data_IF_605627868496
#
_entry.id   IF_605627868496
#
_cell.length_a   1.000
_cell.length_b   1.000
_cell.length_c   1.000
_cell.angle_alpha   90.00
_cell.angle_beta   90.00
_cell.angle_gamma   90.00
#
_symmetry.space_group_name_H-M   'P 1'
#
loop_
_entity.id
_entity.type
_entity.pdbx_description
1 polymer ?
#
# COMPACT_ATOMS: atom_id res chain seq x y z
N UNK A 1 6.80 37.80 65.66
CA UNK A 1 5.80 37.17 65.77
C UNK A 1 4.20 37.66 65.64
N UNK A 2 4.05 37.83 64.38
CA UNK A 2 2.93 38.15 64.00
C UNK A 2 2.75 38.41 62.40
N UNK A 3 2.42 37.69 61.05
CA UNK A 3 2.46 38.08 59.78
C UNK A 3 1.40 39.21 59.27
N UNK A 4 1.91 39.91 58.54
CA UNK A 4 0.86 40.71 57.60
C UNK A 4 0.28 39.96 56.17
N UNK A 5 -1.09 39.77 56.43
CA UNK A 5 -1.72 39.09 55.59
C UNK A 5 -1.59 39.85 54.25
N UNK A 6 -1.37 39.12 53.25
CA UNK A 6 -1.77 39.62 51.76
C UNK A 6 -3.33 39.16 51.11
N UNK A 7 -3.92 40.56 51.42
CA UNK A 7 -5.30 40.48 51.48
C UNK A 7 -5.64 42.04 50.91
N UNK A 8 -5.15 42.53 50.05
CA UNK A 8 -5.65 43.89 49.35
C UNK A 8 -5.10 44.36 47.86
N UNK A 9 -4.74 43.59 47.42
CA UNK A 9 -4.58 43.43 45.86
C UNK A 9 -5.36 43.44 44.94
N UNK A 10 -6.83 43.19 45.78
CA UNK A 10 -8.00 43.18 44.82
C UNK A 10 -9.33 43.72 45.21
N UNK A 11 -8.99 45.04 45.91
CA UNK A 11 -9.99 45.91 45.89
C UNK A 11 -10.63 46.80 44.78
N UNK A 12 -11.49 47.24 44.75
CA UNK A 12 -12.46 48.08 43.53
C UNK A 12 -11.40 49.18 43.57
N UNK A 13 -11.06 49.89 44.29
CA UNK A 13 -10.46 51.45 44.72
C UNK A 13 -9.04 50.93 43.74
N UNK A 14 -8.42 50.19 43.62
CA UNK A 14 -6.89 49.57 43.35
C UNK A 14 -7.13 50.17 41.68
N UNK A 15 -8.26 49.43 41.05
CA UNK A 15 -8.95 49.59 39.72
C UNK A 15 -9.70 50.16 39.27
N UNK A 16 -10.06 51.70 40.28
CA UNK A 16 -10.38 52.97 40.00
C UNK A 16 -9.11 53.72 39.75
N UNK A 17 -8.16 53.63 40.76
CA UNK A 17 -7.05 54.01 40.70
C UNK A 17 -6.10 54.28 39.26
N UNK A 18 -5.84 52.93 39.04
CA UNK A 18 -5.35 52.63 37.21
C UNK A 18 -6.57 53.31 35.99
N UNK A 19 -7.72 53.37 36.62
CA UNK A 19 -8.67 54.26 35.00
C UNK A 19 -8.36 55.42 35.24
N UNK A 20 -7.80 55.94 36.23
CA UNK A 20 -7.98 57.54 35.99
C UNK A 20 -6.48 58.55 35.89
N UNK A 21 -5.58 57.65 36.02
CA UNK A 21 -4.21 57.63 35.08
C UNK A 21 -4.77 58.75 33.47
N UNK A 22 -4.12 59.99 33.25
CA UNK A 22 -4.65 61.11 32.80
C UNK A 22 -3.79 60.52 31.23
N UNK A 23 -4.95 60.55 30.06
CA UNK A 23 -4.76 60.45 28.63
C UNK A 23 -4.50 61.74 28.55
N UNK A 24 -3.26 62.52 28.59
CA UNK A 24 -2.87 63.74 28.24
C UNK A 24 -0.70 63.44 27.83
N UNK A 25 -0.95 62.37 26.79
CA UNK A 25 0.57 62.61 26.00
C UNK A 25 0.52 62.43 24.57
N UNK A 26 -1.25 62.30 24.04
CA UNK A 26 -0.97 62.16 22.40
C UNK A 26 -0.87 64.05 21.94
N UNK A 27 0.09 64.16 21.40
CA UNK A 27 0.70 64.72 20.70
C UNK A 27 2.56 64.75 19.80
N UNK A 28 3.11 64.04 19.21
CA UNK A 28 4.33 64.16 18.63
C UNK A 28 4.74 62.91 18.81
N UNK A 29 4.47 61.52 17.60
CA UNK A 29 5.18 60.93 17.00
C UNK A 29 4.11 60.56 16.40
N UNK A 30 3.72 60.73 15.05
CA UNK A 30 3.03 59.86 13.80
C UNK A 30 4.23 58.85 13.28
N UNK A 31 4.48 58.43 13.95
CA UNK A 31 5.59 57.25 12.98
C UNK A 31 4.50 55.81 13.19
N UNK A 32 3.53 55.28 12.47
CA UNK A 32 2.86 54.35 11.70
C UNK A 32 3.54 52.90 13.08
N UNK A 33 2.52 53.05 14.15
CA UNK A 33 2.37 51.38 14.70
C UNK A 33 1.19 50.55 13.99
N UNK A 34 1.65 50.12 13.06
CA UNK A 34 1.25 48.93 12.27
C UNK A 34 1.49 47.95 13.28
N UNK A 35 0.32 47.45 13.54
CA UNK A 35 -0.40 46.12 14.59
C UNK A 35 0.39 44.98 13.46
N UNK A 36 1.42 44.41 13.93
CA UNK A 36 1.76 43.80 12.88
C UNK A 36 0.89 42.76 13.03
N UNK A 37 0.45 42.30 11.80
CA UNK A 37 -0.70 41.27 11.26
C UNK A 37 0.05 40.12 11.65
N UNK A 38 0.19 39.13 12.99
CA UNK A 38 0.78 37.56 13.20
C UNK A 38 1.65 37.04 12.09
N UNK A 39 2.65 36.73 11.86
CA UNK A 39 3.13 36.10 10.05
C UNK A 39 2.04 34.66 10.33
N UNK A 40 1.74 34.22 9.18
CA UNK A 40 1.26 33.38 9.09
C UNK A 40 2.67 32.08 9.08
N UNK A 41 1.85 31.29 9.48
CA UNK A 41 2.58 29.83 10.27
C UNK A 41 3.73 29.24 9.29
N UNK A 42 3.33 29.37 8.14
CA UNK A 42 4.15 28.93 6.43
C UNK A 42 5.75 29.87 7.03
N UNK A 43 5.50 31.29 6.98
CA UNK A 43 6.38 32.42 7.09
C UNK A 43 7.52 31.74 8.22
N UNK A 44 6.96 31.25 9.10
CA UNK A 44 7.69 31.51 10.91
C UNK A 44 8.13 29.95 10.79
N UNK A 45 7.70 29.10 9.99
CA UNK A 45 8.47 27.53 9.88
C UNK A 45 9.54 27.63 8.91
N UNK A 46 9.17 28.55 7.69
CA UNK A 46 10.31 28.73 6.68
C UNK A 46 11.26 29.38 7.00
N UNK A 47 11.60 30.15 7.91
CA UNK A 47 12.45 31.09 8.44
C UNK A 47 13.35 30.28 9.96
N UNK A 48 12.90 28.91 10.13
CA UNK A 48 13.71 27.95 11.06
C UNK A 48 14.92 27.49 10.77
N UNK A 49 15.87 27.27 11.08
CA UNK A 49 17.19 26.27 10.64
C UNK A 49 16.64 25.34 9.39
N UNK A 50 16.94 24.79 8.29
CA UNK A 50 16.73 23.69 7.70
C UNK A 50 16.47 22.43 8.54
N UNK A 51 17.70 22.22 9.43
CA UNK A 51 17.78 21.04 10.28
C UNK A 51 16.38 21.07 11.60
N UNK A 52 16.12 22.14 11.78
CA UNK A 52 14.55 21.76 12.58
C UNK A 52 13.68 21.70 11.68
N UNK A 53 13.40 22.28 10.47
CA UNK A 53 12.32 21.93 9.28
C UNK A 53 12.45 20.56 9.14
N UNK A 54 13.27 19.58 9.00
CA UNK A 54 13.68 18.40 8.71
C UNK A 54 13.34 17.64 9.51
N UNK A 55 13.41 17.63 11.19
CA UNK A 55 13.11 17.31 12.05
C UNK A 55 11.79 17.59 12.66
N UNK A 56 11.13 18.37 12.25
CA UNK A 56 9.48 18.46 12.64
C UNK A 56 8.67 17.85 11.49
N UNK A 57 9.55 17.79 9.93
CA UNK A 57 8.44 17.12 8.67
C UNK A 57 9.05 15.62 9.34
N UNK A 58 9.81 14.93 9.51
CA UNK A 58 10.50 13.65 9.96
C UNK A 58 9.40 12.96 10.76
N UNK A 59 9.25 13.86 11.95
CA UNK A 59 8.36 13.15 13.05
C UNK A 59 6.94 13.20 12.81
N UNK A 60 6.29 13.75 11.48
CA UNK A 60 4.93 13.89 11.23
C UNK A 60 4.29 12.30 10.66
N UNK A 61 3.05 11.45 10.42
CA UNK A 61 2.83 10.51 10.12
C UNK A 61 2.88 10.87 8.72
N UNK A 62 3.23 9.96 7.72
CA UNK A 62 3.79 9.20 6.42
C UNK A 62 2.57 9.87 5.28
N UNK A 63 1.06 9.97 5.69
CA UNK A 63 0.39 10.84 5.56
C UNK A 63 0.33 12.27 5.40
N UNK A 64 0.57 12.55 6.03
CA UNK A 64 0.88 14.43 6.73
C UNK A 64 1.99 14.88 5.91
N UNK A 65 2.54 14.33 5.65
CA UNK A 65 4.37 14.08 5.05
C UNK A 65 4.06 14.30 3.83
N UNK A 66 3.10 13.67 3.18
CA UNK A 66 2.54 13.43 1.66
C UNK A 66 1.81 14.70 1.78
N UNK A 67 0.85 15.01 2.41
CA UNK A 67 -0.18 16.09 2.27
C UNK A 67 0.76 17.45 2.31
N UNK A 68 1.69 17.56 2.82
CA UNK A 68 2.53 18.79 2.91
C UNK A 68 3.05 18.89 1.60
N UNK A 69 3.53 17.73 0.85
CA UNK A 69 3.45 18.32 -0.50
C UNK A 69 2.72 18.57 -1.64
N UNK A 70 1.72 18.41 -1.37
CA UNK A 70 -0.07 19.07 -2.12
C UNK A 70 -0.26 20.15 -1.49
N UNK A 71 0.13 20.69 -0.48
CA UNK A 71 -0.08 22.10 0.30
C UNK A 71 0.79 23.07 -0.54
N UNK A 72 1.63 23.21 -0.98
CA UNK A 72 2.39 24.30 -1.77
C UNK A 72 3.75 23.89 -2.29
N UNK A 73 4.26 25.08 -3.36
CA UNK A 73 5.64 24.34 -4.22
C UNK A 73 6.45 24.58 -2.80
N UNK A 74 6.78 25.18 -2.11
CA UNK A 74 7.87 24.97 -1.35
C UNK A 74 7.60 24.23 -0.36
N UNK A 75 6.47 23.37 0.22
CA UNK A 75 6.78 22.66 1.26
C UNK A 75 6.61 21.35 0.46
N UNK A 76 6.29 21.05 -1.43
CA UNK A 76 6.98 20.10 -2.55
C UNK A 76 8.22 20.07 -2.52
N UNK A 77 8.55 21.21 -2.38
CA UNK A 77 10.76 21.48 -2.59
C UNK A 77 11.36 21.15 -1.58
N UNK A 78 11.04 21.58 -0.28
CA UNK A 78 11.63 21.02 0.72
C UNK A 78 11.31 19.23 1.24
N UNK A 79 9.93 18.83 1.32
CA UNK A 79 10.09 17.32 1.42
C UNK A 79 10.88 16.80 0.21
N UNK A 80 10.46 17.15 -1.06
CA UNK A 80 11.58 16.27 -2.11
C UNK A 80 13.08 16.73 -1.93
N UNK A 81 13.13 17.31 -1.64
CA UNK A 81 15.04 18.11 -1.37
C UNK A 81 15.43 17.09 -0.12
N UNK A 82 14.85 16.81 0.75
CA UNK A 82 15.29 16.25 2.14
C UNK A 82 14.82 14.93 2.46
N UNK A 83 14.68 14.16 0.85
CA UNK A 83 13.62 12.89 1.36
C UNK A 83 14.62 11.98 2.10
N UNK A 84 15.67 11.95 2.13
CA UNK A 84 16.74 10.71 2.73
C UNK A 84 16.52 10.87 3.76
N UNK A 85 16.76 12.12 5.03
CA UNK A 85 16.46 12.02 6.03
C UNK A 85 15.18 12.09 6.81
N UNK A 86 14.42 12.50 5.94
CA UNK A 86 13.16 11.94 6.67
C UNK A 86 12.39 10.79 6.22
N UNK A 87 13.05 9.91 5.25
CA UNK A 87 12.79 8.40 5.10
C UNK A 87 13.52 7.69 6.40
N UNK A 88 15.17 8.11 6.16
CA UNK A 88 16.04 7.05 7.24
C UNK A 88 15.01 7.20 8.88
N UNK A 89 14.47 8.90 9.39
CA UNK A 89 14.04 8.91 10.74
C UNK A 89 12.42 8.06 10.55
N UNK A 90 11.93 7.55 9.50
CA UNK A 90 10.79 7.47 9.42
C UNK A 90 10.67 6.05 9.39
N UNK A 91 11.86 5.09 8.55
CA UNK A 91 12.15 3.53 8.85
C UNK A 91 12.72 3.37 10.00
N UNK A 92 13.07 4.06 10.95
CA UNK A 92 14.06 4.02 12.06
C UNK A 92 12.69 3.74 13.01
N UNK A 93 11.70 4.71 13.07
CA UNK A 93 10.34 5.15 13.99
C UNK A 93 9.20 3.78 14.02
N UNK A 94 8.75 4.07 12.94
CA UNK A 94 7.56 3.65 12.13
C UNK A 94 7.46 2.41 11.63
N UNK A 95 8.58 1.44 10.90
CA UNK A 95 8.73 0.91 10.09
C UNK A 95 8.75 -0.64 11.37
N UNK A 96 8.21 -1.20 10.93
CA UNK A 96 8.49 -2.83 12.06
C UNK A 96 9.66 -3.38 11.31
N UNK A 97 10.09 -4.35 12.10
CA UNK A 97 11.49 -5.22 12.37
C UNK A 97 11.57 -6.27 11.15
N UNK A 98 9.98 -6.52 11.00
CA UNK A 98 10.28 -7.86 10.45
C UNK A 98 10.25 -7.13 8.65
N UNK A 99 9.56 -6.45 8.85
CA UNK A 99 9.45 -5.07 7.42
C UNK A 99 11.08 -4.89 6.77
N UNK A 100 11.90 -4.77 7.98
CA UNK A 100 13.08 -4.26 7.42
C UNK A 100 13.94 -5.00 6.84
N UNK A 101 13.67 -6.71 7.72
CA UNK A 101 14.60 -7.78 7.51
C UNK A 101 14.15 -8.16 5.83
N UNK A 102 12.86 -8.38 5.50
CA UNK A 102 12.70 -8.88 4.00
C UNK A 102 12.91 -7.52 3.45
N UNK A 103 12.57 -6.30 3.03
CA UNK A 103 13.07 -5.24 2.37
C UNK A 103 14.04 -4.45 3.14
N UNK A 104 15.68 -5.09 2.93
CA UNK A 104 16.67 -4.12 3.67
C UNK A 104 16.99 -3.13 2.46
N UNK A 105 17.30 -1.71 2.59
CA UNK A 105 17.65 -0.44 1.96
C UNK A 105 19.06 -1.18 1.19
N UNK A 106 18.78 -1.04 -0.22
CA UNK A 106 20.54 -1.27 -0.76
C UNK A 106 21.08 0.33 -1.26
N UNK A 107 22.58 -0.06 -0.82
CA UNK A 107 23.16 0.79 -0.93
C UNK A 107 22.87 1.68 -2.29
N UNK A 108 22.60 1.03 -3.35
CA UNK A 108 22.02 1.68 -4.47
C UNK A 108 20.77 2.36 -5.06
N UNK A 109 19.77 1.84 -4.14
CA UNK A 109 18.46 2.25 -4.37
C UNK A 109 18.39 3.84 -3.37
N UNK A 110 19.58 3.99 -2.03
CA UNK A 110 19.21 4.96 -1.37
C UNK A 110 18.13 5.49 -0.92
N UNK A 111 17.12 6.52 0.63
CA UNK A 111 16.80 6.53 1.74
C UNK A 111 15.46 7.69 0.34
N UNK A 112 14.98 6.74 -0.26
CA UNK A 112 13.87 7.81 -1.21
C UNK A 112 12.46 7.43 -0.65
N UNK A 113 11.78 8.28 -1.14
CA UNK A 113 10.18 8.00 -0.86
C UNK A 113 9.12 7.68 -1.26
N UNK A 114 9.96 7.21 -2.54
CA UNK A 114 9.34 5.82 -3.07
C UNK A 114 9.34 4.69 -2.72
N UNK A 115 10.58 4.42 -2.06
CA UNK A 115 10.98 3.00 -1.11
C UNK A 115 9.81 2.83 0.04
N UNK A 116 9.88 4.02 0.83
CA UNK A 116 8.68 4.55 1.94
C UNK A 116 7.64 3.82 1.29
N UNK A 117 7.04 4.92 0.67
CA UNK A 117 5.65 4.64 -0.19
C UNK A 117 5.19 3.23 -0.19
N UNK A 118 6.36 2.45 -1.10
CA UNK A 118 6.24 1.02 -1.69
C UNK A 118 5.86 0.44 -0.04
N UNK A 119 7.27 0.52 0.98
CA UNK A 119 7.02 -0.54 2.23
C UNK A 119 5.52 -0.74 2.71
N UNK A 120 4.85 0.41 3.08
CA UNK A 120 3.84 1.28 3.94
C UNK A 120 2.63 0.25 2.94
N UNK A 121 2.78 0.60 1.50
CA UNK A 121 1.55 0.32 0.68
C UNK A 121 1.68 -1.33 1.03
N UNK A 122 2.78 -2.07 0.99
CA UNK A 122 2.69 -3.71 1.40
C UNK A 122 2.31 -4.10 2.85
N UNK A 123 2.83 -2.96 3.96
CA UNK A 123 2.26 -3.00 5.17
C UNK A 123 0.76 -2.79 5.10
N UNK A 124 0.35 -2.03 4.88
CA UNK A 124 -1.07 -1.65 4.24
C UNK A 124 -2.02 -3.13 3.86
N UNK A 125 -1.85 -3.35 2.69
CA UNK A 125 -2.40 -4.20 1.71
C UNK A 125 -1.93 -5.91 2.62
N UNK A 126 -1.12 -5.81 3.32
CA UNK A 126 -0.70 -7.48 4.48
C UNK A 126 -1.92 -7.10 5.89
N UNK A 127 -2.02 -6.07 6.60
CA UNK A 127 -3.12 -5.90 7.35
C UNK A 127 -4.50 -5.90 7.00
N UNK A 128 -4.91 -5.11 6.15
CA UNK A 128 -6.36 -5.13 5.44
C UNK A 128 -6.57 -6.48 5.22
N UNK A 129 -5.59 -7.78 4.45
CA UNK A 129 -5.68 -8.89 3.66
C UNK A 129 -5.89 -9.38 5.10
N UNK A 130 -5.06 -9.29 5.99
CA UNK A 130 -5.05 -10.41 7.46
C UNK A 130 -6.49 -9.64 7.92
N UNK A 131 -6.91 -8.49 8.26
CA UNK A 131 -8.03 -8.16 8.62
C UNK A 131 -9.29 -9.17 8.20
N UNK A 132 -9.35 -9.34 6.74
CA UNK A 132 -10.17 -10.03 6.03
C UNK A 132 -10.42 -11.06 6.24
N UNK A 133 -8.98 -12.18 6.47
CA UNK A 133 -8.92 -13.36 6.88
C UNK A 133 -9.18 -13.82 7.81
N UNK A 134 -8.98 -13.09 9.30
CA UNK A 134 -9.34 -12.85 10.53
C UNK A 134 -10.89 -13.57 10.42
N UNK A 135 -11.64 -12.52 9.89
CA UNK A 135 -13.35 -12.28 9.57
C UNK A 135 -13.79 -13.57 9.13
N UNK A 136 -13.10 -14.16 8.10
CA UNK A 136 -13.40 -15.14 7.54
C UNK A 136 -13.20 -16.45 8.44
N UNK A 137 -11.77 -16.58 8.80
CA UNK A 137 -11.62 -17.73 9.86
C UNK A 137 -12.83 -17.50 11.36
N UNK A 138 -13.07 -16.57 11.65
CA UNK A 138 -13.64 -16.50 12.78
C UNK A 138 -15.19 -17.10 12.11
N UNK A 139 -15.82 -16.90 11.12
CA UNK A 139 -16.83 -16.99 10.45
C UNK A 139 -17.15 -18.31 10.19
N UNK A 140 -16.28 -19.36 9.41
CA UNK A 140 -16.13 -19.82 8.74
C UNK A 140 -15.25 -21.25 9.30
N UNK A 141 -14.51 -20.85 10.05
CA UNK A 141 -13.49 -21.84 10.67
C UNK A 141 -13.91 -22.33 11.87
N UNK A 142 -13.78 -20.97 12.94
CA UNK A 142 -14.71 -21.19 14.49
C UNK A 142 -16.16 -21.41 14.43
N UNK A 143 -16.43 -20.73 13.41
CA UNK A 143 -18.16 -20.80 13.33
C UNK A 143 -18.57 -19.94 14.49
N UNK A 144 -18.39 -18.77 14.78
CA UNK A 144 -18.94 -17.64 15.44
C UNK A 144 -19.63 -16.64 14.95
N UNK A 145 -20.71 -16.74 14.77
CA UNK A 145 -21.57 -15.83 14.02
C UNK A 145 -21.98 -14.98 14.25
N UNK A 146 -23.00 -15.30 16.10
CA UNK A 146 -23.79 -13.94 16.69
C UNK A 146 -22.83 -12.78 17.40
N UNK A 147 -23.43 -11.47 17.47
CA UNK A 147 -22.12 -10.96 18.04
C UNK A 147 -21.62 -11.16 19.48
N UNK A 148 -22.67 -11.69 20.13
CA UNK A 148 -21.60 -12.10 21.84
C UNK A 148 -20.36 -13.55 21.51
N UNK A 149 -20.84 -14.07 20.46
CA UNK A 149 -19.97 -14.63 20.26
C UNK A 149 -18.32 -14.62 19.68
N UNK A 150 -18.83 -13.47 18.83
CA UNK A 150 -17.63 -12.27 18.25
C UNK A 150 -16.75 -11.61 19.14
N UNK A 151 -17.54 -11.12 19.82
CA UNK A 151 -17.04 -10.49 21.61
C UNK A 151 -16.42 -10.92 22.53
N UNK A 152 -16.73 -12.17 22.46
CA UNK A 152 -15.71 -13.60 23.38
C UNK A 152 -14.87 -13.81 22.79
N UNK A 153 -14.62 -13.92 21.00
CA UNK A 153 -13.74 -14.17 20.69
C UNK A 153 -12.56 -12.86 20.04
N UNK A 154 -12.68 -11.70 20.98
CA UNK A 154 -12.23 -10.63 20.11
C UNK A 154 -10.58 -10.99 20.45
N UNK A 155 -10.34 -11.38 21.37
CA UNK A 155 -8.86 -11.39 22.12
C UNK A 155 -8.24 -12.31 21.37
N UNK A 156 -8.67 -13.41 21.04
CA UNK A 156 -7.98 -14.45 19.62
C UNK A 156 -8.03 -14.01 18.31
N UNK A 157 -9.10 -12.88 18.06
CA UNK A 157 -8.88 -12.67 16.96
C UNK A 157 -7.89 -11.54 16.76
N UNK A 158 -7.48 -10.84 17.52
CA UNK A 158 -6.03 -9.81 17.67
C UNK A 158 -5.17 -10.65 17.84
N UNK A 159 -5.07 -11.64 18.11
CA UNK A 159 -3.86 -12.34 18.29
C UNK A 159 -3.07 -12.90 17.18
N UNK A 160 -4.72 -13.72 16.35
CA UNK A 160 -4.45 -14.27 14.86
C UNK A 160 -4.25 -13.00 14.04
N UNK A 161 -4.96 -12.22 14.08
CA UNK A 161 -4.67 -11.00 13.23
C UNK A 161 -3.06 -10.47 13.26
N UNK A 162 -2.57 -10.42 14.38
CA UNK A 162 -1.13 -9.73 14.70
C UNK A 162 -0.59 -10.47 13.85
N UNK A 163 -0.60 -12.30 14.59
CA UNK A 163 0.58 -13.16 13.62
C UNK A 163 0.64 -13.29 12.23
N UNK A 164 -1.10 -13.08 11.82
CA UNK A 164 -0.97 -12.77 10.32
C UNK A 164 -0.25 -12.07 9.56
N UNK A 165 -0.02 -11.09 9.71
CA UNK A 165 0.42 -9.89 8.94
C UNK A 165 1.62 -9.95 8.49
N UNK A 166 2.78 -10.38 9.34
CA UNK A 166 4.21 -11.05 8.79
C UNK A 166 4.36 -12.37 8.24
N UNK A 167 3.77 -12.67 8.33
CA UNK A 167 3.44 -14.04 7.65
C UNK A 167 2.86 -13.77 6.08
N UNK A 168 1.70 -13.15 5.66
CA UNK A 168 1.05 -12.73 4.49
C UNK A 168 2.41 -11.54 4.01
N UNK A 169 2.85 -10.57 4.55
CA UNK A 169 3.89 -9.68 4.17
C UNK A 169 5.12 -10.76 3.63
N UNK A 170 5.32 -11.45 3.84
CA UNK A 170 6.23 -12.36 3.68
C UNK A 170 5.67 -13.15 2.45
N UNK A 171 4.79 -13.51 2.10
CA UNK A 171 4.63 -14.33 0.85
C UNK A 171 3.90 -13.37 0.07
N UNK A 172 3.80 -11.74 0.52
CA UNK A 172 3.61 -10.09 -0.55
C UNK A 172 5.04 -10.40 -1.19
N UNK A 173 6.19 -10.57 -0.40
CA UNK A 173 7.56 -10.49 -0.70
C UNK A 173 7.70 -11.69 -1.55
N UNK A 174 7.23 -12.83 -1.28
CA UNK A 174 7.92 -13.89 -1.91
C UNK A 174 7.37 -13.77 -3.34
N UNK A 175 6.04 -13.43 -3.69
CA UNK A 175 5.26 -13.51 -5.21
C UNK A 175 5.52 -12.47 -6.02
N UNK A 176 6.39 -11.30 -5.18
CA UNK A 176 6.92 -10.24 -5.87
C UNK A 176 8.17 -10.84 -6.34
N UNK A 177 9.27 -11.19 -5.53
CA UNK A 177 10.48 -11.53 -5.96
C UNK A 177 10.31 -12.52 -7.13
N UNK A 178 9.50 -13.61 -6.39
CA UNK A 178 8.78 -14.82 -8.10
C UNK A 178 8.44 -13.80 -8.81
N UNK A 179 7.68 -13.18 -9.35
CA UNK A 179 7.43 -12.34 -10.40
C UNK A 179 8.59 -11.96 -11.12
N UNK A 180 9.50 -11.26 -10.21
CA UNK A 180 11.14 -10.39 -10.97
C UNK A 180 11.88 -11.77 -11.66
N UNK A 181 11.95 -12.36 -10.51
CA UNK A 181 13.19 -13.53 -10.99
C UNK A 181 13.05 -14.31 -12.02
N UNK A 182 11.51 -14.65 -11.85
CA UNK A 182 11.07 -15.31 -13.14
C UNK A 182 10.94 -15.30 -14.39
N UNK A 183 10.48 -13.57 -14.48
CA UNK A 183 10.18 -12.67 -15.50
C UNK A 183 12.15 -12.70 -16.18
N UNK A 184 13.13 -12.07 -15.32
CA UNK A 184 14.52 -12.41 -15.93
C UNK A 184 14.82 -13.62 -16.22
N UNK A 185 14.59 -14.69 -15.41
CA UNK A 185 15.11 -16.31 -16.12
C UNK A 185 14.45 -16.19 -17.17
N UNK A 186 13.52 -16.14 -17.82
CA UNK A 186 12.84 -16.09 -19.45
C UNK A 186 13.33 -15.06 -19.90
N UNK A 187 13.49 -14.09 -19.87
CA UNK A 187 14.27 -13.52 -20.54
C UNK A 187 16.34 -13.37 -20.65
N UNK A 188 16.88 -14.22 -20.19
CA UNK A 188 18.21 -14.71 -20.23
C UNK A 188 18.40 -16.03 -20.77
N UNK A 189 17.31 -16.78 -20.43
CA UNK A 189 17.51 -18.29 -21.11
C UNK A 189 16.55 -18.28 -22.28
N UNK A 190 15.48 -17.68 -22.35
CA UNK A 190 14.76 -17.65 -23.84
C UNK A 190 13.47 -18.63 -23.53
N UNK A 191 13.77 -19.46 -22.22
CA UNK A 191 12.60 -20.85 -21.73
C UNK A 191 11.86 -20.28 -20.49
N UNK A 192 11.02 -20.47 -20.02
CA UNK A 192 10.15 -20.56 -18.85
C UNK A 192 10.91 -22.22 -18.30
N UNK A 193 10.76 -22.09 -16.85
CA UNK A 193 11.15 -23.37 -15.89
C UNK A 193 11.00 -24.46 -16.40
N UNK A 194 9.49 -24.38 -16.60
CA UNK A 194 8.90 -25.92 -16.69
C UNK A 194 9.42 -26.48 -17.97
N UNK A 195 10.48 -25.87 -19.08
CA UNK A 195 11.32 -26.50 -19.84
C UNK A 195 12.80 -27.43 -18.96
N UNK A 196 12.51 -26.74 -18.11
CA UNK A 196 14.76 -27.36 -17.52
C UNK A 196 13.73 -28.32 -16.39
N UNK A 197 14.68 -29.47 -16.36
CA UNK A 197 14.29 -31.20 -15.59
C UNK A 197 15.27 -30.48 -14.00
N UNK A 198 14.35 -29.82 -12.86
CA UNK A 198 14.46 -29.29 -11.66
C UNK A 198 13.93 -30.54 -10.67
N UNK A 199 14.83 -30.82 -9.70
CA UNK A 199 14.26 -31.56 -7.98
C UNK A 199 13.61 -30.16 -7.40
N UNK A 200 14.24 -28.54 -7.27
CA UNK A 200 13.98 -28.00 -6.15
C UNK A 200 13.79 -26.70 -7.44
N UNK A 201 12.62 -26.20 -7.69
CA UNK A 201 12.86 -24.84 -8.83
C UNK A 201 13.64 -23.95 -7.81
N UNK A 202 14.60 -23.91 -8.55
CA UNK A 202 16.08 -22.42 -8.20
C UNK A 202 15.43 -21.12 -8.02
N UNK A 203 14.22 -20.93 -8.69
CA UNK A 203 13.71 -19.58 -8.86
C UNK A 203 13.51 -19.17 -6.56
N UNK A 204 12.49 -20.52 -6.75
CA UNK A 204 11.98 -20.45 -5.42
C UNK A 204 13.12 -20.78 -4.40
N UNK A 205 13.87 -21.69 -4.15
CA UNK A 205 15.46 -21.45 -3.46
C UNK A 205 15.90 -20.50 -3.07
N UNK A 206 16.32 -19.52 -4.32
CA UNK A 206 16.65 -18.31 -4.34
C UNK A 206 15.74 -17.28 -3.72
N UNK A 207 14.73 -17.60 -3.23
CA UNK A 207 13.69 -16.56 -2.84
C UNK A 207 14.24 -17.20 -1.18
N UNK A 208 13.87 -18.35 -1.07
CA UNK A 208 13.10 -18.43 0.55
C UNK A 208 14.88 -18.67 1.18
N UNK A 209 15.92 -18.81 0.36
CA UNK A 209 17.44 -18.68 1.25
C UNK A 209 17.19 -17.08 1.40
N UNK A 210 16.63 -16.45 1.20
CA UNK A 210 16.54 -14.54 1.94
C UNK A 210 15.91 -14.70 3.26
N UNK A 211 14.90 -15.75 3.57
CA UNK A 211 14.43 -15.96 5.26
C UNK A 211 15.09 -16.74 5.78
N UNK A 212 15.02 -16.54 7.23
CA UNK A 212 14.90 -17.39 8.39
C UNK A 212 14.37 -18.69 8.58
N UNK A 213 15.10 -19.54 9.41
CA UNK A 213 14.14 -20.49 9.92
C UNK A 213 12.87 -20.52 10.00
N UNK A 214 12.85 -19.83 11.25
CA UNK A 214 11.63 -19.53 12.05
C UNK A 214 10.41 -18.84 11.07
N UNK A 215 10.66 -17.98 10.15
CA UNK A 215 9.75 -17.78 9.16
C UNK A 215 9.45 -18.60 7.86
N UNK A 216 10.64 -18.93 7.75
CA UNK A 216 10.26 -20.20 6.76
C UNK A 216 9.33 -21.16 7.42
N UNK A 217 9.35 -21.75 8.06
CA UNK A 217 8.69 -22.96 9.01
C UNK A 217 7.41 -22.24 8.67
N UNK A 218 7.78 -21.01 9.66
CA UNK A 218 5.76 -20.64 10.34
C UNK A 218 5.13 -20.18 8.60
N UNK A 219 5.61 -19.74 7.84
CA UNK A 219 5.06 -19.16 6.65
C UNK A 219 4.77 -20.36 5.70
N UNK A 220 5.40 -21.54 5.63
CA UNK A 220 5.03 -22.86 4.99
C UNK A 220 3.80 -23.26 5.94
N UNK A 221 4.13 -23.33 7.25
CA UNK A 221 2.47 -23.92 7.78
C UNK A 221 1.43 -22.95 7.54
N UNK A 222 1.32 -21.90 7.62
CA UNK A 222 0.47 -21.16 7.21
C UNK A 222 -0.06 -20.92 5.90
N UNK A 223 0.57 -20.61 4.94
CA UNK A 223 0.32 -20.87 3.37
C UNK A 223 -0.80 -21.54 2.83
N UNK A 224 -0.93 -23.52 3.43
CA UNK A 224 -1.87 -23.76 3.22
C UNK A 224 -3.53 -22.74 3.32
N UNK A 225 -3.50 -22.18 4.25
CA UNK A 225 -4.90 -21.47 4.80
C UNK A 225 -4.94 -20.22 4.16
N UNK A 226 -3.94 -19.66 3.82
CA UNK A 226 -3.64 -18.62 2.86
C UNK A 226 -4.37 -18.89 0.97
N UNK A 227 -3.97 -20.11 0.65
CA UNK A 227 -4.52 -20.13 -0.53
C UNK A 227 -5.60 -20.95 -0.54
N UNK A 228 -6.32 -21.21 0.57
CA UNK A 228 -7.38 -22.05 0.75
C UNK A 228 -8.39 -21.16 0.98
N UNK A 229 -8.39 -20.02 1.87
CA UNK A 229 -9.02 -18.73 1.92
C UNK A 229 -9.22 -18.27 0.77
N UNK A 230 -8.02 -17.62 -0.31
CA UNK A 230 -8.20 -17.55 -1.62
C UNK A 230 -9.46 -18.20 -2.56
N UNK A 231 -9.22 -19.26 -2.36
CA UNK A 231 -10.02 -20.17 -3.50
C UNK A 231 -11.22 -20.53 -3.02
N UNK A 232 -11.33 -20.28 -1.57
CA UNK A 232 -12.77 -20.85 -0.90
C UNK A 232 -13.31 -19.12 -1.05
N UNK A 233 -12.91 -17.69 -1.23
CA UNK A 233 -13.43 -16.70 -1.77
C UNK A 233 -13.80 -16.87 -3.36
N UNK A 234 -13.51 -17.11 -4.11
CA UNK A 234 -13.67 -17.16 -5.48
C UNK A 234 -14.67 -18.32 -5.71
N UNK A 235 -15.02 -19.44 -5.22
CA UNK A 235 -16.16 -20.56 -5.19
C UNK A 235 -17.59 -19.66 -4.46
N UNK A 236 -18.27 -20.64 -5.02
CA UNK A 236 -19.96 -20.48 -4.81
C UNK A 236 -20.23 -20.37 -3.03
N UNK A 237 -21.21 -20.09 -2.35
CA UNK A 237 -21.44 -20.25 -0.83
C UNK A 237 -21.60 -22.44 -0.73
N UNK A 238 -20.99 -22.15 0.33
CA UNK A 238 -21.37 -23.64 0.32
C UNK A 238 -22.17 -24.07 1.08
N UNK A 239 -23.24 -23.17 1.29
CA UNK A 239 -24.62 -23.73 1.92
C UNK A 239 -25.81 -23.45 0.55
N UNK A 240 -25.71 -23.09 -0.45
CA UNK A 240 -26.44 -23.25 -1.60
C UNK A 240 -26.40 -24.63 -2.30
N UNK A 241 -27.54 -25.12 -2.26
CA UNK A 241 -27.62 -25.97 -3.42
C UNK A 241 -27.58 -26.31 -4.57
N UNK A 242 -27.62 -27.33 -5.20
CA UNK A 242 -27.74 -27.20 -6.63
C UNK A 242 -28.66 -26.51 -7.22
N UNK A 243 -30.08 -26.52 -6.74
CA UNK A 243 -31.48 -25.59 -7.33
C UNK A 243 -31.15 -24.09 -7.19
N UNK A 244 -30.86 -24.03 -5.64
CA UNK A 244 -30.62 -22.53 -5.56
C UNK A 244 -29.12 -22.37 -6.09
N UNK A 245 -28.40 -22.88 -6.49
CA UNK A 245 -27.16 -22.34 -7.93
C UNK A 245 -27.77 -21.87 -9.22
N UNK A 246 -28.59 -22.91 -9.62
CA UNK A 246 -29.57 -22.57 -10.45
C UNK A 246 -30.08 -21.19 -10.73
N UNK A 247 -30.81 -20.73 -9.96
CA UNK A 247 -31.86 -19.61 -9.13
C UNK A 247 -31.04 -19.06 -9.21
N UNK A 248 -30.16 -18.88 -8.21
CA UNK A 248 -29.19 -17.33 -8.39
C UNK A 248 -28.27 -16.71 -9.19
N UNK A 249 -28.12 -17.95 -10.23
CA UNK A 249 -27.28 -17.91 -11.58
C UNK A 249 -25.43 -17.97 -11.17
N UNK A 250 -25.10 -18.68 -10.23
CA UNK A 250 -23.85 -18.73 -9.51
C UNK A 250 -23.67 -19.87 -10.61
N UNK A 251 -22.10 -19.69 -11.34
CA UNK A 251 -21.22 -20.23 -12.53
C UNK A 251 -21.08 -21.64 -11.62
N UNK A 252 -21.16 -22.62 -11.78
CA UNK A 252 -21.51 -24.21 -10.99
C UNK A 252 -19.94 -24.47 -11.16
N UNK A 253 -19.04 -24.06 -12.06
CA UNK A 253 -17.84 -24.21 -12.62
C UNK A 253 -16.40 -23.82 -11.41
N UNK A 254 -15.84 -24.60 -10.47
CA UNK A 254 -14.68 -23.75 -10.13
C UNK A 254 -13.73 -23.21 -11.09
N UNK A 255 -13.06 -22.07 -10.46
CA UNK A 255 -12.18 -21.26 -11.26
C UNK A 255 -10.89 -22.37 -10.99
N UNK A 256 -10.87 -21.93 -12.87
CA UNK A 256 -9.25 -22.82 -13.29
C UNK A 256 -7.95 -22.51 -11.99
N UNK A 257 -7.31 -23.59 -12.08
CA UNK A 257 -6.20 -23.39 -10.78
C UNK A 257 -5.07 -22.73 -11.16
N UNK A 258 -5.16 -22.55 -12.88
CA UNK A 258 -4.20 -21.44 -13.64
C UNK A 258 -4.82 -19.61 -13.15
N UNK A 259 -6.04 -19.37 -13.06
CA UNK A 259 -6.45 -18.44 -12.71
C UNK A 259 -6.42 -17.99 -11.79
N UNK A 260 -6.19 -18.68 -10.30
CA UNK A 260 -5.77 -18.33 -9.14
C UNK A 260 -4.11 -18.35 -9.29
N UNK A 261 -3.27 -19.21 -9.65
CA UNK A 261 -1.84 -19.07 -9.95
C UNK A 261 -2.13 -17.62 -10.39
N UNK A 262 -2.49 -17.45 -11.51
CA UNK A 262 -2.16 -15.75 -12.48
C UNK A 262 -2.29 -14.94 -11.69
N UNK A 263 -3.55 -14.70 -11.29
CA UNK A 263 -4.24 -13.42 -9.91
C UNK A 263 -2.74 -13.68 -8.51
N UNK A 264 -2.23 -14.52 -8.21
CA UNK A 264 -0.94 -14.52 -7.02
C UNK A 264 0.12 -14.37 -7.77
N UNK A 265 0.58 -15.07 -8.52
CA UNK A 265 1.92 -14.34 -9.35
C UNK A 265 2.24 -13.10 -9.93
N UNK A 266 1.38 -12.48 -10.77
CA UNK A 266 0.98 -11.55 -11.71
C UNK A 266 0.66 -10.39 -11.07
N UNK A 267 -0.67 -10.44 -10.51
CA UNK A 267 -1.39 -9.53 -9.89
C UNK A 267 -1.21 -9.25 -8.63
N UNK A 268 -0.43 -10.37 -7.67
CA UNK A 268 -0.04 -10.33 -6.53
C UNK A 268 -0.91 -10.10 -5.21
N UNK A 269 -0.60 -9.89 -3.73
CA UNK A 269 -1.46 -9.87 -2.60
C UNK A 269 -2.75 -8.54 -2.95
N UNK A 270 -2.08 -7.34 -3.74
CA UNK A 270 -3.08 -6.49 -3.69
C UNK A 270 -3.92 -7.09 -4.85
N UNK A 271 -4.35 -7.49 -5.94
CA UNK A 271 -5.15 -7.68 -6.49
C UNK A 271 -6.12 -8.88 -6.19
N UNK A 272 -5.45 -10.00 -4.63
CA UNK A 272 -6.17 -10.79 -4.03
C UNK A 272 -7.16 -9.81 -3.19
N UNK A 273 -6.60 -8.59 -2.27
CA UNK A 273 -7.62 -7.83 -1.71
C UNK A 273 -8.25 -7.19 -2.22
N UNK A 274 -8.49 -6.63 -3.83
CA UNK A 274 -9.06 -6.24 -4.00
C UNK A 274 -10.25 -6.95 -4.46
N UNK A 275 -9.84 -8.33 -4.70
CA UNK A 275 -11.06 -9.38 -5.02
C UNK A 275 -11.32 -9.81 -3.68
N UNK A 276 -11.41 -9.58 -2.63
CA UNK A 276 -12.02 -9.62 -1.00
C UNK A 276 -12.95 -8.26 -0.75
N UNK A 277 -12.77 -7.09 -1.15
CA UNK A 277 -13.47 -6.26 -1.07
C UNK A 277 -14.70 -6.33 -1.84
N UNK A 278 -15.05 -6.73 -2.40
CA UNK A 278 -15.90 -7.03 -4.07
C UNK A 278 -16.95 -7.77 -3.13
N UNK A 279 -18.08 -6.88 -2.91
CA UNK A 279 -19.38 -7.78 -2.09
C UNK A 279 -19.92 -8.38 -3.54
N UNK A 280 -20.65 -9.71 -3.21
CA UNK A 280 -21.51 -10.90 -4.38
C UNK A 280 -20.42 -11.76 -4.90
N UNK A 281 -20.92 -13.09 -5.02
CA UNK A 281 -19.83 -13.72 -5.79
C UNK A 281 -20.24 -13.85 -7.31
N UNK A 282 -21.20 -13.54 -7.94
CA UNK A 282 -21.35 -13.67 -9.55
C UNK A 282 -20.13 -12.30 -9.74
N UNK A 283 -20.38 -10.75 -9.18
CA UNK A 283 -19.79 -9.80 -8.98
C UNK A 283 -18.08 -9.78 -9.01
N UNK A 284 -17.84 -10.34 -8.59
CA UNK A 284 -16.14 -11.08 -7.89
C UNK A 284 -15.70 -11.93 -8.44
N UNK A 285 -16.79 -13.10 -9.47
CA UNK A 285 -16.04 -14.37 -10.54
C UNK A 285 -16.58 -13.45 -11.46
N UNK A 286 -16.87 -12.28 -12.24
CA UNK A 286 -16.67 -11.66 -13.47
C UNK A 286 -15.39 -10.91 -13.33
N UNK A 287 -15.29 -10.26 -11.98
CA UNK A 287 -13.78 -9.05 -11.92
C UNK A 287 -12.57 -10.29 -12.34
N UNK A 288 -12.91 -11.27 -11.84
CA UNK A 288 -11.49 -12.40 -11.25
C UNK A 288 -11.04 -12.71 -12.93
N UNK A 289 -12.05 -13.05 -13.92
CA UNK A 289 -11.95 -13.34 -14.73
C UNK A 289 -11.77 -12.22 -16.00
N UNK A 290 -12.60 -11.19 -16.00
CA UNK A 290 -12.02 -9.59 -16.79
C UNK A 290 -10.40 -9.68 -16.08
N UNK A 291 -9.46 -9.89 -15.02
CA UNK A 291 -8.51 -9.70 -14.49
C UNK A 291 -7.39 -10.63 -15.55
N UNK A 292 -7.80 -11.81 -15.52
CA UNK A 292 -7.34 -13.29 -15.79
C UNK A 292 -7.91 -12.56 -18.18
N UNK A 293 -8.58 -12.57 -18.31
CA UNK A 293 -8.79 -11.72 -19.88
C UNK A 293 -7.70 -10.76 -20.09
N UNK A 294 -7.40 -9.76 -19.58
CA UNK A 294 -6.47 -8.79 -19.26
C UNK A 294 -4.82 -9.26 -19.72
N UNK A 295 -4.72 -10.63 -18.84
CA UNK A 295 -3.53 -11.14 -18.91
C UNK A 295 -3.20 -11.85 -20.21
N UNK A 296 -4.77 -12.57 -20.71
CA UNK A 296 -5.25 -13.61 -22.02
C UNK A 296 -5.18 -12.54 -22.99
N UNK A 297 -5.05 -11.45 -23.05
CA UNK A 297 -5.62 -10.17 -24.18
C UNK A 297 -4.13 -10.26 -25.24
N UNK A 298 -3.50 -10.72 -25.02
CA UNK A 298 -2.23 -11.42 -25.69
C UNK A 298 -2.68 -12.22 -26.88
N UNK A 299 -3.62 -13.18 -26.85
CA UNK A 299 -4.19 -13.77 -27.78
C UNK A 299 -4.51 -13.39 -29.48
N UNK A 300 -4.46 -12.30 -29.64
CA UNK A 300 -5.26 -11.47 -30.79
C UNK A 300 -4.43 -10.66 -31.80
N UNK A 301 -3.33 -10.55 -32.49
CA UNK A 301 -3.47 -9.63 -33.78
C UNK A 301 -3.44 -10.36 -35.12
N UNK A 302 -3.99 -8.76 -35.46
CA UNK A 302 -5.33 -8.74 -36.12
C UNK A 302 -6.16 -9.71 -36.56
N UNK A 303 -7.85 -10.12 -36.57
CA UNK A 303 -8.51 -10.32 -37.46
C UNK A 303 -8.43 -9.78 -39.06
N UNK A 304 -8.28 -10.11 -39.89
CA UNK A 304 -8.26 -8.99 -41.06
C UNK A 304 -9.58 -9.13 -41.34
N UNK A 305 -9.69 -7.77 -42.02
CA UNK A 305 -10.84 -6.60 -42.20
C UNK A 305 -11.80 -7.21 -42.87
N UNK A 306 -11.85 -8.73 -43.05
CA UNK A 306 -12.91 -9.36 -43.86
C UNK A 306 -13.65 -10.54 -43.17
N UNK A 307 -14.37 -10.21 -42.57
CA UNK A 307 -15.78 -11.26 -41.97
C UNK A 307 -16.78 -10.51 -41.29
N UNK A 308 -16.61 -9.22 -41.20
CA UNK A 308 -18.10 -8.54 -40.65
C UNK A 308 -18.66 -8.18 -41.76
N UNK A 309 -19.32 -9.02 -42.28
CA UNK A 309 -20.37 -8.87 -42.81
C UNK A 309 -21.51 -10.08 -43.29
N UNK A 310 -21.95 -10.78 -42.23
CA UNK A 310 -23.53 -11.45 -42.60
C UNK A 310 -23.54 -12.02 -41.14
N UNK A 311 -23.95 -10.92 -40.18
CA UNK A 311 -25.41 -11.87 -39.05
C UNK A 311 -26.18 -10.51 -38.55
N UNK A 312 -26.02 -9.28 -38.46
CA UNK A 312 -26.35 -7.92 -38.41
C UNK A 312 -27.99 -7.91 -38.92
N UNK A 313 -28.47 -8.69 -38.70
CA UNK A 313 -29.88 -8.50 -39.33
C UNK A 313 -30.99 -9.14 -39.06
N UNK A 314 -31.53 -9.00 -37.79
CA UNK A 314 -33.03 -9.62 -37.05
C UNK A 314 -33.15 -9.52 -35.93
N UNK A 315 -34.26 -8.08 -36.10
CA UNK A 315 -35.19 -8.01 -34.93
C UNK A 315 -34.94 -6.89 -33.53
N UNK A 316 -34.91 -5.96 -33.92
CA UNK A 316 -35.55 -5.16 -33.04
C UNK A 316 -36.98 -5.15 -32.62
N UNK A 317 -37.69 -4.90 -31.74
CA UNK A 317 -37.83 -3.45 -30.86
C UNK A 317 -38.28 -3.19 -29.48
N UNK A 318 -37.81 -2.29 -28.69
CA UNK A 318 -38.60 -1.34 -27.96
C UNK A 318 -38.24 -0.34 -26.91
N UNK A 319 -37.46 0.10 -27.01
CA UNK A 319 -38.28 1.61 -26.16
C UNK A 319 -37.95 1.55 -24.75
N UNK A 320 -37.39 2.90 -24.02
CA UNK A 320 -37.47 4.03 -24.57
C UNK A 320 -36.10 5.28 -23.22
N UNK A 321 -35.29 6.02 -24.09
CA UNK A 321 -35.27 7.30 -24.01
C UNK A 321 -34.55 7.35 -22.40
N UNK A 322 -33.44 7.96 -22.10
CA UNK A 322 -33.05 9.46 -22.55
C UNK A 322 -31.63 9.37 -22.49
N UNK A 323 -31.31 10.22 -23.35
CA UNK A 323 -29.91 11.08 -23.61
C UNK A 323 -29.03 11.76 -22.32
N UNK A 324 -28.00 11.37 -22.85
CA UNK A 324 -26.56 12.38 -22.87
C UNK A 324 -26.47 13.42 -21.08
N UNK A 325 -25.05 13.92 -21.03
CA UNK A 325 -23.72 13.69 -22.15
C UNK A 325 -22.74 13.65 -20.90
N UNK A 326 -21.33 12.96 -21.70
CA UNK A 326 -20.00 13.04 -20.57
C UNK A 326 -19.18 13.47 -21.85
N UNK A 327 -18.65 15.03 -22.02
CA UNK A 327 -18.40 15.43 -23.28
C UNK A 327 -16.62 14.60 -23.20
N UNK A 328 -15.84 14.42 -23.90
CA UNK A 328 -14.58 14.21 -24.04
C UNK A 328 -13.61 14.92 -25.18
N UNK A 329 -13.15 15.61 -24.31
CA UNK A 329 -12.07 16.46 -25.10
C UNK A 329 -10.93 15.51 -25.54
N UNK A 330 -10.25 15.43 -26.93
CA UNK A 330 -9.60 14.65 -27.80
C UNK A 330 -7.64 15.24 -28.08
N UNK A 331 -7.04 14.26 -27.52
CA UNK A 331 -5.89 14.52 -27.69
C UNK A 331 -5.88 14.92 -29.44
N UNK A 332 -4.74 15.81 -29.48
CA UNK A 332 -4.33 15.95 -31.21
C UNK A 332 -2.53 16.15 -30.78
N UNK A 333 -1.79 15.40 -31.34
CA UNK A 333 -0.67 15.17 -31.58
C UNK A 333 -0.53 15.64 -33.08
N UNK A 334 0.62 16.43 -33.60
CA UNK A 334 1.56 16.56 -34.91
C UNK A 334 1.01 18.03 -35.58
N UNK A 335 1.81 19.14 -35.73
CA UNK A 335 2.46 19.19 -36.78
C UNK A 335 3.84 20.31 -36.55
N UNK A 336 4.28 20.33 -37.47
CA UNK A 336 5.84 21.17 -37.69
C UNK A 336 4.92 22.72 -38.16
N UNK A 337 5.64 23.72 -37.66
CA UNK A 337 6.08 24.35 -38.72
C UNK A 337 6.29 25.89 -38.66
N UNK A 338 7.59 26.43 -38.93
CA UNK A 338 7.74 28.26 -38.51
C UNK A 338 7.48 28.63 -39.59
N UNK A 339 7.08 30.20 -39.22
CA UNK A 339 7.70 31.50 -39.34
C UNK A 339 7.92 32.48 -38.97
N UNK A 340 9.14 33.16 -38.91
CA UNK A 340 9.62 33.95 -38.35
C UNK A 340 8.42 35.89 -38.60
N UNK A 341 8.85 36.36 -37.56
CA UNK A 341 8.53 38.24 -37.77
C UNK A 341 7.52 39.16 -36.88
N UNK A 342 7.45 39.27 -35.74
CA UNK A 342 7.51 41.01 -35.35
C UNK A 342 7.10 41.38 -34.25
N UNK A 343 8.08 41.91 -33.47
CA UNK A 343 7.68 43.05 -32.60
C UNK A 343 7.48 43.26 -31.06
N UNK A 344 8.39 43.11 -30.56
CA UNK A 344 8.01 43.61 -29.28
C UNK A 344 7.43 45.22 -28.59
N UNK A 345 6.91 45.51 -27.48
CA UNK A 345 7.64 46.08 -26.58
C UNK A 345 7.58 45.45 -24.91
N UNK A 346 8.85 44.91 -24.44
CA UNK A 346 9.20 46.26 -22.95
C UNK A 346 8.55 46.77 -21.66
N UNK A 347 8.29 45.88 -21.39
CA UNK A 347 7.99 46.39 -19.88
C UNK A 347 8.62 45.54 -18.70
N UNK A 348 10.01 45.82 -18.30
CA UNK A 348 10.67 46.50 -17.24
C UNK A 348 10.21 46.27 -16.09
N UNK A 349 11.47 45.87 -14.91
CA UNK A 349 10.99 45.97 -13.33
C UNK A 349 11.44 44.30 -13.07
N UNK A 350 12.86 43.87 -13.04
CA UNK A 350 13.11 43.28 -12.10
C UNK A 350 14.66 43.00 -12.19
N UNK A 351 15.17 43.61 -11.48
CA UNK A 351 16.71 43.88 -11.02
C UNK A 351 17.54 42.86 -10.95
N UNK A 352 18.64 42.37 -12.30
CA UNK A 352 19.69 41.56 -12.12
C UNK A 352 21.03 41.38 -11.01
N UNK A 353 20.99 40.25 -10.29
CA UNK A 353 22.17 40.15 -9.31
C UNK A 353 22.49 39.06 -10.22
N UNK A 354 24.36 39.55 -10.25
CA UNK A 354 25.04 38.56 -10.99
C UNK A 354 25.38 37.02 -10.78
N UNK A 355 25.46 36.22 -11.98
CA UNK A 355 25.73 34.44 -11.21
C UNK A 355 26.99 34.38 -10.91
N UNK A 356 27.03 34.02 -9.27
CA UNK A 356 28.29 33.83 -8.93
C UNK A 356 28.32 31.83 -9.26
N UNK A 357 28.90 30.78 -9.86
CA UNK A 357 28.88 29.34 -10.17
C UNK A 357 28.61 28.83 -9.05
N UNK A 358 27.18 28.25 -9.13
CA UNK A 358 26.89 27.03 -8.67
C UNK A 358 25.66 26.51 -8.83
N UNK A 359 25.64 25.46 -9.67
CA UNK A 359 24.55 24.48 -10.89
C UNK A 359 23.47 24.40 -9.52
N UNK A 360 22.43 25.60 -9.80
CA UNK A 360 20.87 25.73 -9.72
C UNK A 360 20.60 25.22 -10.46
N UNK A 361 19.76 23.49 -9.94
CA UNK A 361 18.55 23.11 -10.35
C UNK A 361 17.56 23.69 -10.66
N UNK A 362 16.60 24.16 -12.01
CA UNK A 362 15.63 24.59 -12.19
C UNK A 362 14.44 23.95 -10.88
N UNK A 363 13.83 25.11 -10.19
CA UNK A 363 12.70 24.64 -9.54
C UNK A 363 11.53 23.85 -10.14
N UNK A 364 11.60 24.01 -11.40
CA UNK A 364 10.59 23.12 -12.41
C UNK A 364 11.23 21.79 -13.00
N UNK A 365 12.68 21.35 -12.36
CA UNK A 365 12.93 19.30 -12.43
C UNK A 365 12.23 18.76 -11.44
N UNK A 366 11.66 19.51 -10.18
CA UNK A 366 11.25 18.55 -8.75
C UNK A 366 9.73 18.79 -9.35
N UNK A 367 9.20 19.07 -10.48
CA UNK A 367 7.72 18.72 -10.19
C UNK A 367 7.35 17.43 -10.85
N UNK A 368 8.55 16.61 -11.77
CA UNK A 368 8.29 15.53 -12.59
C UNK A 368 9.34 15.01 -12.23
N UNK A 369 10.75 15.11 -12.01
CA UNK A 369 11.33 14.09 -11.25
C UNK A 369 11.40 13.76 -10.26
N UNK A 370 10.48 13.27 -9.21
CA UNK A 370 10.83 12.65 -7.94
C UNK A 370 10.41 11.17 -8.11
N UNK A 371 11.24 10.81 -6.63
CA UNK A 371 11.53 9.06 -6.90
C UNK A 371 9.95 8.99 -6.79
N UNK A 372 8.84 9.08 -6.28
CA UNK A 372 7.61 9.07 -6.52
C UNK A 372 6.91 8.66 -7.82
N UNK A 373 7.56 8.89 -8.95
CA UNK A 373 7.44 8.86 -10.28
C UNK A 373 6.92 7.37 -10.78
N UNK A 374 8.48 6.16 -10.23
CA UNK A 374 8.62 5.28 -10.18
C UNK A 374 7.30 3.86 -10.14
N UNK A 375 5.89 4.47 -9.59
CA UNK A 375 5.14 3.89 -9.77
C UNK A 375 4.70 2.89 -8.68
N UNK A 376 3.74 2.39 -8.54
CA UNK A 376 3.71 1.13 -7.29
C UNK A 376 4.46 -0.41 -7.37
N UNK A 377 4.44 -0.87 -5.95
CA UNK A 377 4.78 -2.19 -5.91
C UNK A 377 3.91 -2.84 -6.70
N UNK A 378 5.14 -3.70 -7.52
CA UNK A 378 4.12 -4.72 -8.16
C UNK A 378 2.83 -4.37 -9.33
N UNK A 379 3.02 -3.21 -9.76
CA UNK A 379 2.49 -2.35 -10.97
C UNK A 379 2.22 -3.57 -12.03
N UNK A 380 1.06 -2.98 -13.02
CA UNK A 380 0.57 -3.47 -14.31
C UNK A 380 2.32 -3.65 -15.16
N UNK A 381 2.42 -5.31 -15.66
CA UNK A 381 3.46 -5.55 -16.53
C UNK A 381 3.54 -5.17 -17.74
N UNK A 382 4.01 -5.03 -18.58
CA UNK A 382 3.68 -4.61 -19.98
C UNK A 382 3.49 -5.69 -20.73
N UNK A 383 2.40 -6.05 -21.95
CA UNK A 383 1.84 -6.67 -22.18
C UNK A 383 2.69 -7.82 -22.85
N UNK A 384 3.98 -7.58 -23.30
CA UNK A 384 4.82 -8.61 -23.87
C UNK A 384 5.63 -9.50 -22.51
N UNK A 385 5.30 -8.43 -21.44
CA UNK A 385 5.65 -9.41 -20.04
C UNK A 385 5.01 -10.67 -19.46
N UNK A 386 3.54 -10.23 -19.94
CA UNK A 386 2.14 -11.04 -19.53
C UNK A 386 2.54 -12.08 -20.53
N UNK A 387 2.81 -12.16 -21.41
CA UNK A 387 3.16 -13.15 -22.94
C UNK A 387 4.03 -14.01 -22.43
N UNK A 388 5.32 -13.37 -21.99
CA UNK A 388 6.17 -14.35 -21.83
C UNK A 388 5.97 -15.37 -20.37
N UNK A 389 5.25 -15.07 -19.18
CA UNK A 389 4.76 -15.11 -17.79
C UNK A 389 3.82 -16.34 -17.36
N UNK A 390 3.10 -16.02 -18.22
CA UNK A 390 1.60 -16.89 -18.74
C UNK A 390 1.29 -18.08 -18.54
N UNK A 391 2.01 -18.66 -19.99
CA UNK A 391 2.30 -19.92 -20.02
C UNK A 391 3.48 -20.75 -19.21
N UNK A 392 4.11 -20.48 -18.61
CA UNK A 392 4.98 -20.55 -17.73
C UNK A 392 5.14 -20.70 -16.12
N UNK A 393 3.63 -20.45 -15.58
CA UNK A 393 3.52 -20.35 -14.26
C UNK A 393 3.17 -21.68 -13.88
N UNK A 394 3.86 -22.35 -12.70
CA UNK A 394 3.60 -23.33 -12.43
C UNK A 394 2.62 -23.78 -11.70
N UNK A 395 1.70 -24.96 -11.24
CA UNK A 395 0.56 -25.55 -10.19
C UNK A 395 0.50 -24.52 -9.21
N UNK A 396 -0.64 -24.28 -8.70
CA UNK A 396 -1.07 -23.43 -7.51
C UNK A 396 -0.47 -24.11 -6.47
N UNK A 397 -0.73 -25.62 -6.66
CA UNK A 397 0.14 -26.83 -5.69
C UNK A 397 1.79 -26.75 -5.47
N UNK A 398 2.11 -26.83 -6.32
CA UNK A 398 3.55 -26.76 -6.28
C UNK A 398 4.48 -25.37 -5.66
N UNK A 399 3.35 -24.37 -6.31
CA UNK A 399 3.95 -23.15 -5.54
C UNK A 399 4.13 -22.73 -4.46
N UNK A 400 5.42 -22.84 -3.59
CA UNK A 400 6.08 -22.52 -2.43
C UNK A 400 5.96 -24.23 -2.13
N UNK A 401 4.62 -25.04 -1.74
CA UNK A 401 4.50 -26.01 -0.96
C UNK A 401 6.00 -27.23 -1.08
N UNK A 402 6.33 -27.18 -2.54
CA UNK A 402 7.11 -28.44 -2.55
C UNK A 402 8.72 -28.25 -2.41
N UNK A 403 9.22 -27.24 -2.49
CA UNK A 403 10.52 -26.41 -2.29
C UNK A 403 10.38 -26.20 -0.98
N UNK A 404 9.71 -25.52 0.02
CA UNK A 404 9.82 -24.81 1.28
C UNK A 404 9.96 -26.01 2.05
N UNK A 405 8.99 -27.26 1.89
CA UNK A 405 9.05 -28.76 2.50
C UNK A 405 11.19 -28.93 2.17
N UNK A 406 11.02 -29.26 1.42
CA UNK A 406 12.32 -29.75 1.05
C UNK A 406 13.34 -29.51 1.53
N UNK A 407 13.63 -27.59 1.56
CA UNK A 407 14.78 -26.95 2.24
C UNK A 407 14.20 -26.95 3.98
N UNK A 408 13.21 -27.00 4.36
CA UNK A 408 12.83 -27.35 5.71
C UNK A 408 13.48 -28.22 6.40
N UNK A 409 13.13 -29.59 5.46
CA UNK A 409 13.98 -30.85 6.36
C UNK A 409 15.51 -30.82 5.38
N UNK A 410 15.86 -30.13 4.49
CA UNK A 410 17.48 -30.08 4.31
C UNK A 410 18.17 -29.42 5.26
N UNK A 411 17.30 -28.19 5.79
CA UNK A 411 18.07 -27.22 6.90
C UNK A 411 17.71 -27.72 8.38
N UNK A 412 17.58 -28.95 8.52
CA UNK A 412 17.18 -30.00 9.33
C UNK A 412 16.28 -29.18 10.76
N UNK A 413 14.98 -27.70 10.06
CA UNK A 413 14.71 -27.46 11.24
C UNK A 413 13.52 -28.05 11.60
N UNK A 414 13.24 -29.11 11.13
CA UNK A 414 12.10 -30.07 11.23
C UNK A 414 12.77 -31.67 11.05
N UNK A 415 12.72 -32.69 11.76
CA UNK A 415 13.55 -34.07 11.66
C UNK A 415 12.67 -34.71 10.39
N UNK A 416 11.44 -34.67 10.55
CA UNK A 416 10.24 -35.18 9.47
C UNK A 416 9.06 -34.12 9.26
N UNK A 417 8.64 -34.63 7.84
CA UNK A 417 7.86 -33.86 7.42
C UNK A 417 5.97 -34.14 8.55
N UNK A 418 5.82 -34.95 8.76
CA UNK A 418 4.69 -35.27 10.12
C UNK A 418 5.00 -34.13 10.99
N UNK A 419 5.81 -33.92 11.71
CA UNK A 419 6.02 -32.96 12.33
C UNK A 419 5.88 -31.41 12.27
N UNK A 420 5.67 -31.13 11.07
CA UNK A 420 5.29 -29.70 10.24
C UNK A 420 3.53 -29.58 10.63
N UNK A 421 3.34 -28.62 11.11
CA UNK A 421 1.99 -28.38 12.11
C UNK A 421 1.69 -28.07 10.58
N UNK A 422 0.16 -28.62 10.57
CA UNK A 422 -1.08 -28.60 9.57
C UNK A 422 -2.59 -28.17 10.29
N UNK A 423 -3.46 -27.22 9.53
CA UNK A 423 -4.72 -27.21 9.00
C UNK A 423 -4.89 -26.26 10.70
N UNK A 424 -6.20 -27.74 11.72
CA UNK A 424 -6.37 -26.86 12.82
C UNK A 424 -5.27 -27.12 13.97
N UNK A 425 -4.12 -27.52 13.70
CA UNK A 425 -2.75 -27.05 14.14
C UNK A 425 -2.15 -25.31 14.61
N UNK A 426 -2.19 -25.48 13.18
CA UNK A 426 -2.14 -23.92 12.82
C UNK A 426 -2.53 -23.20 13.17
N UNK A 427 -4.14 -23.09 12.98
CA UNK A 427 -5.39 -22.19 13.78
C UNK A 427 -5.44 -21.66 14.93
N UNK A 428 -4.93 -23.17 15.74
CA UNK A 428 -4.54 -23.22 17.14
C UNK A 428 -3.45 -22.15 17.76
N UNK A 429 -2.59 -22.39 17.05
CA UNK A 429 -1.32 -21.59 17.27
C UNK A 429 -1.48 -20.55 17.08
N UNK A 430 -2.39 -19.38 16.37
CA UNK A 430 -3.03 -18.35 15.76
C UNK A 430 -3.44 -17.72 16.68
N UNK A 431 -4.33 -18.46 17.63
CA UNK A 431 -4.86 -17.64 18.79
C UNK A 431 -4.24 -17.92 20.10
N UNK A 432 -3.15 -19.08 20.44
CA UNK A 432 -2.66 -19.21 21.75
C UNK A 432 -2.21 -18.08 22.19
N UNK A 433 -2.56 -18.47 23.71
CA UNK A 433 -1.87 -17.23 24.72
C UNK A 433 -0.32 -17.36 24.55
N UNK A 434 0.37 -18.42 24.74
CA UNK A 434 1.80 -18.36 24.87
C UNK A 434 2.72 -17.39 24.01
N UNK A 435 3.95 -17.49 24.05
CA UNK A 435 4.69 -16.91 23.93
C UNK A 435 4.53 -15.11 22.58
N UNK A 436 3.49 -14.67 23.23
CA UNK A 436 2.96 -13.17 22.78
C UNK A 436 3.88 -12.34 22.23
N UNK A 437 4.42 -12.01 23.87
CA UNK A 437 5.82 -10.91 24.26
C UNK A 437 6.72 -11.09 22.96
N UNK A 438 7.56 -12.32 23.36
CA UNK A 438 8.76 -12.52 22.55
C UNK A 438 8.17 -12.59 21.08
N UNK A 439 7.40 -12.90 20.70
CA UNK A 439 7.08 -13.20 19.29
C UNK A 439 6.51 -11.81 18.91
N UNK A 440 6.08 -11.02 19.41
CA UNK A 440 6.09 -9.39 19.11
C UNK A 440 7.35 -8.42 19.21
N UNK A 441 7.82 -9.36 20.00
CA UNK A 441 9.35 -8.59 20.02
C UNK A 441 10.40 -9.50 18.60
N UNK A 442 10.51 -10.14 18.41
CA UNK A 442 10.34 -10.47 17.47
C UNK A 442 10.37 -10.12 15.67
N UNK A 443 8.93 -9.73 15.84
CA UNK A 443 8.18 -9.29 14.67
C UNK A 443 8.26 -7.82 14.61
N UNK A 444 7.55 -7.44 15.58
CA UNK A 444 7.54 -5.52 15.56
C UNK A 444 8.58 -5.04 16.07
N UNK A 445 9.46 -5.83 17.28
CA UNK A 445 10.66 -4.55 17.84
C UNK A 445 10.55 -4.25 19.31
N UNK A 446 11.52 -3.96 19.81
CA UNK A 446 11.10 -3.50 21.12
C UNK A 446 10.80 -2.23 21.16
N UNK A 447 10.81 -0.91 20.28
CA UNK A 447 10.25 0.16 20.12
C UNK A 447 8.57 0.43 19.52
N UNK A 448 7.71 0.46 20.84
CA UNK A 448 6.48 0.42 20.67
C UNK A 448 6.23 2.00 20.75
N UNK A 449 6.74 2.57 19.52
CA UNK A 449 5.12 3.78 19.17
C UNK A 449 4.07 3.52 18.58
N UNK A 450 2.41 4.04 18.78
CA UNK A 450 0.94 3.75 19.20
C UNK A 450 0.98 3.39 17.20
N UNK A 451 2.06 3.72 16.66
CA UNK A 451 1.92 3.49 14.72
C UNK A 451 2.35 2.16 14.85
N UNK A 452 2.96 1.63 14.99
CA UNK A 452 3.92 0.45 15.39
C UNK A 452 2.76 -0.99 15.29
N UNK A 453 1.86 -0.55 16.05
CA UNK A 453 0.81 -1.82 16.51
C UNK A 453 -0.28 -1.64 15.27
N UNK A 454 -0.83 -2.46 14.66
CA UNK A 454 -1.86 -2.83 13.99
C UNK A 454 -2.73 -1.68 15.00
N UNK A 455 -3.66 -0.35 14.54
CA UNK A 455 -4.47 0.11 15.41
C UNK A 455 -5.41 -0.47 16.19
N UNK A 456 -6.01 -0.46 17.42
CA UNK A 456 -7.03 -1.65 18.07
C UNK A 456 -8.47 -1.63 16.79
N UNK A 457 -9.07 -2.31 16.98
CA UNK A 457 -9.94 -2.69 15.80
C UNK A 457 -10.80 -1.63 15.55
N UNK A 458 -11.43 -0.53 16.89
CA UNK A 458 -12.45 0.44 16.95
C UNK A 458 -11.63 1.87 16.48
N UNK A 459 -10.02 1.78 15.81
CA UNK A 459 -9.57 2.94 15.58
C UNK A 459 -9.45 2.87 13.67
N UNK A 460 -9.91 1.90 13.28
CA UNK A 460 -10.17 1.77 12.20
C UNK A 460 -11.64 1.44 11.62
N UNK A 461 -12.36 1.77 12.31
CA UNK A 461 -14.04 1.97 11.62
C UNK A 461 -14.03 3.60 11.35
N UNK A 462 -13.68 3.26 9.95
CA UNK A 462 -13.76 4.61 8.97
C UNK A 462 -15.33 5.01 9.53
N UNK A 463 -15.62 6.25 9.73
CA UNK A 463 -17.03 6.70 9.64
C UNK A 463 -17.90 6.26 8.84
N UNK A 464 -19.09 5.85 8.71
CA UNK A 464 -19.76 5.99 7.56
C UNK A 464 -19.71 7.16 7.14
N UNK A 465 -19.30 7.06 5.58
CA UNK A 465 -19.75 7.99 4.43
C UNK A 465 -21.50 8.16 4.55
N UNK A 466 -22.15 8.83 5.58
CA UNK A 466 -23.61 9.39 5.40
C UNK A 466 -23.72 9.40 3.85
#
# INVERSE_FOLDING_TARGET
MEPLHITEFASKRYFDKINQLPKDQQQQNDSSLVEASPLPFDQLFLNLPNELQIQIIASLPLSDVLNLRVASRAWHCMVTLNESPIVRYQLAHEVPAYAKRLYPVSETTGYTLHYLCGLWHRLHVAAKLSRRMCDWCTKEIFLKTTRDQVASFASQRERMYRRLIPLLFTVFHFLEKYRKLHLQYILEHGYGLERTPYTLNPIEVQIMNMYDDRTLLQVHQVFPLIVASFCRRLRPPSYAGRVERAVRGYLREKPADELHTAILCLGGLRQVLRLWEVKGYNTRRGVADTLYNEFQESKEAPRSAESISKEAKRRGLKGLGRKMSILQVRDASQANDIPEGSNRPVIDGCLEQVPTRSSMITPTSFVFNTSLAAGMPMDKLEQEQYKLLLPNLPALQKLWLSTAEALILDRKIVERSVDIKRNAQVMLDLIKEDGVVEEDIWWYGMVTTKSIRPPPLEAIEEDPID
#
